data_IF_291638473209
#
_entry.id   IF_291638473209
#
_cell.length_a   1.000
_cell.length_b   1.000
_cell.length_c   1.000
_cell.angle_alpha   90.00
_cell.angle_beta   90.00
_cell.angle_gamma   90.00
#
_symmetry.space_group_name_H-M   'P 1'
#
loop_
_entity.id
_entity.type
_entity.pdbx_description
1 polymer ?
#
# COMPACT_ATOMS: atom_id res chain seq x y z
N UNK A 1 -4.47 -7.60 -22.19
CA UNK A 1 -3.65 -6.74 -21.40
C UNK A 1 -2.48 -7.04 -20.84
N UNK A 2 -1.48 -5.59 -21.13
CA UNK A 2 -0.25 -5.78 -20.45
C UNK A 2 0.15 -5.04 -19.40
N UNK A 3 0.78 -4.70 -18.86
CA UNK A 3 1.29 -4.19 -18.08
C UNK A 3 3.33 -4.13 -18.56
N UNK A 4 3.46 -2.88 -17.89
CA UNK A 4 4.84 -2.29 -18.26
C UNK A 4 5.72 -1.44 -17.01
N UNK A 5 6.46 -1.89 -16.45
CA UNK A 5 7.15 -0.93 -14.78
C UNK A 5 8.11 -0.05 -15.89
N UNK A 6 7.72 1.42 -15.51
CA UNK A 6 7.74 2.32 -15.95
C UNK A 6 9.04 3.42 -14.98
N UNK A 7 8.73 2.73 -13.92
CA UNK A 7 9.52 3.35 -12.55
C UNK A 7 9.51 2.07 -11.11
N UNK A 8 10.72 2.42 -10.61
CA UNK A 8 11.15 0.77 -9.64
C UNK A 8 12.23 1.54 -8.63
N UNK A 9 11.44 1.47 -7.27
CA UNK A 9 12.85 2.28 -6.37
C UNK A 9 12.84 0.93 -5.69
N UNK A 10 14.22 -0.05 -5.41
CA UNK A 10 14.29 -0.77 -4.55
C UNK A 10 14.50 -0.79 -2.67
N UNK A 11 14.69 0.91 -3.01
CA UNK A 11 14.85 1.19 -1.27
C UNK A 11 13.60 1.37 -0.94
N UNK A 12 12.52 1.54 -1.57
CA UNK A 12 11.03 1.71 -0.77
C UNK A 12 9.90 0.36 -1.11
N UNK A 13 10.87 -0.83 -2.25
CA UNK A 13 10.16 -1.84 -1.91
C UNK A 13 8.58 -1.35 -3.16
N UNK A 14 8.96 -0.21 -4.07
CA UNK A 14 7.48 0.23 -4.94
C UNK A 14 8.02 0.16 -6.16
N UNK A 15 7.38 -0.04 -7.21
CA UNK A 15 7.69 -0.17 -8.92
C UNK A 15 5.95 0.69 -9.21
N UNK A 16 5.91 1.01 -10.20
CA UNK A 16 5.08 1.78 -10.94
C UNK A 16 4.77 1.39 -12.07
N UNK A 17 3.78 0.77 -12.30
CA UNK A 17 3.09 -0.37 -13.46
C UNK A 17 2.27 0.73 -14.20
N UNK A 18 2.78 0.84 -15.79
CA UNK A 18 1.20 1.11 -16.86
C UNK A 18 0.76 0.58 -17.63
N UNK A 19 -0.44 0.33 -17.43
CA UNK A 19 -1.46 -0.49 -17.74
C UNK A 19 -2.49 0.27 -18.47
N UNK A 20 -3.29 -0.53 -19.10
CA UNK A 20 -4.40 -0.75 -20.35
C UNK A 20 -5.48 0.08 -19.16
N UNK A 21 -6.25 1.34 -19.92
CA UNK A 21 -6.87 2.48 -19.19
C UNK A 21 -8.47 1.44 -18.68
N UNK A 22 -8.23 1.69 -17.40
CA UNK A 22 -9.39 0.67 -17.00
C UNK A 22 -10.32 2.12 -15.74
N UNK A 23 -11.77 1.51 -15.89
CA UNK A 23 -12.54 2.52 -14.83
C UNK A 23 -12.61 2.54 -13.67
N UNK A 24 -11.80 3.32 -13.06
CA UNK A 24 -11.52 3.18 -11.56
C UNK A 24 -12.03 4.56 -10.96
N UNK A 25 -12.23 4.76 -9.51
CA UNK A 25 -12.74 5.67 -9.05
C UNK A 25 -11.13 6.20 -8.35
N UNK A 26 -11.59 7.94 -8.48
CA UNK A 26 -10.28 8.26 -8.23
C UNK A 26 -9.94 7.64 -6.50
N UNK A 27 -8.27 7.71 -6.08
CA UNK A 27 -8.23 7.32 -5.20
C UNK A 27 -7.20 8.56 -4.80
N UNK A 28 -6.72 8.73 -3.08
CA UNK A 28 -6.14 9.87 -2.69
C UNK A 28 -5.07 9.34 -2.13
N UNK A 29 -3.60 9.67 -1.77
CA UNK A 29 -2.17 9.59 -0.77
C UNK A 29 -2.90 10.59 0.10
N UNK A 30 -2.67 9.61 1.78
CA UNK A 30 -3.08 11.01 2.95
C UNK A 30 -1.95 12.02 2.98
N UNK A 31 -2.17 13.25 3.10
CA UNK A 31 -1.33 14.08 3.38
C UNK A 31 -0.57 13.92 4.54
N UNK A 32 -0.94 13.96 5.87
CA UNK A 32 -0.39 13.09 7.08
C UNK A 32 -0.33 11.58 7.51
N UNK A 33 0.11 11.64 8.51
CA UNK A 33 0.43 10.35 9.11
C UNK A 33 -0.88 9.87 10.04
N UNK A 34 -1.45 8.63 9.62
CA UNK A 34 -2.48 8.65 10.89
C UNK A 34 -2.01 8.43 12.28
N UNK A 35 -2.52 8.78 13.05
CA UNK A 35 -2.45 8.70 14.75
C UNK A 35 -2.04 6.74 14.90
N UNK A 36 -1.56 7.22 16.29
CA UNK A 36 -1.06 5.56 16.43
C UNK A 36 -2.76 5.25 17.38
N UNK A 37 -2.94 3.88 16.60
CA UNK A 37 -4.78 3.44 17.19
C UNK A 37 -5.47 4.01 15.92
N UNK A 38 -4.89 4.26 15.41
CA UNK A 38 -6.40 4.77 14.12
C UNK A 38 -6.31 3.86 13.61
N UNK A 39 -8.06 3.66 13.46
CA UNK A 39 -8.22 2.15 12.75
C UNK A 39 -8.02 2.74 10.83
N UNK A 40 -7.51 1.64 10.40
CA UNK A 40 -7.19 1.15 9.21
C UNK A 40 -7.61 -0.05 8.58
N UNK A 41 -7.87 0.11 6.84
CA UNK A 41 -8.47 -0.67 5.84
C UNK A 41 -7.75 -1.53 5.15
N UNK A 42 -7.87 -2.60 4.64
CA UNK A 42 -7.24 -3.10 3.29
C UNK A 42 -8.74 -4.10 2.96
N UNK A 43 -8.30 -4.13 1.85
CA UNK A 43 -8.21 -5.31 0.83
C UNK A 43 -7.22 -5.80 0.16
N UNK A 44 -7.79 -7.11 0.16
CA UNK A 44 -6.29 -8.41 -0.05
C UNK A 44 -6.48 -9.27 -0.22
N UNK A 45 -5.73 -10.32 -1.06
CA UNK A 45 -5.76 -11.75 -1.56
C UNK A 45 -5.17 -13.06 -0.75
N UNK A 46 -4.81 -12.77 1.09
CA UNK A 46 -4.18 -14.08 1.51
C UNK A 46 -4.07 -15.12 0.79
N UNK A 47 -2.46 -15.60 0.79
CA UNK A 47 -2.60 -16.83 -0.11
C UNK A 47 -3.66 -16.95 -1.16
N UNK A 48 -3.80 -16.14 -1.94
CA UNK A 48 -4.52 -16.21 -3.30
C UNK A 48 -6.17 -16.37 -3.43
N UNK A 49 -6.42 -15.96 -2.12
CA UNK A 49 -8.35 -16.28 -1.38
C UNK A 49 -8.39 -14.98 -1.72
N UNK A 50 -9.42 -15.02 -3.22
CA UNK A 50 -10.05 -13.87 -3.67
C UNK A 50 -10.88 -14.63 -4.98
N UNK A 51 -11.45 -13.97 -5.52
CA UNK A 51 -12.74 -14.50 -6.54
C UNK A 51 -13.55 -13.41 -7.25
N UNK A 52 -14.07 -13.55 -8.16
CA UNK A 52 -14.94 -12.88 -9.09
C UNK A 52 -15.94 -11.87 -7.81
N UNK A 53 -16.77 -12.93 -6.87
CA UNK A 53 -17.59 -11.94 -5.87
C UNK A 53 -17.22 -11.92 -4.72
N UNK A 54 -15.91 -11.84 -4.33
CA UNK A 54 -15.63 -11.97 -3.01
C UNK A 54 -13.95 -11.27 -3.27
N UNK A 55 -13.67 -10.66 -1.54
CA UNK A 55 -12.41 -10.42 -1.55
C UNK A 55 -12.20 -9.97 -0.31
N UNK A 56 -10.99 -10.37 0.35
CA UNK A 56 -10.78 -10.49 1.92
C UNK A 56 -10.33 -8.90 2.64
N UNK A 57 -11.47 -8.33 3.39
CA UNK A 57 -11.81 -7.25 3.30
C UNK A 57 -11.18 -7.27 5.40
N UNK A 58 -9.96 -6.48 5.64
CA UNK A 58 -9.69 -6.50 6.96
C UNK A 58 -8.98 -5.52 7.40
N UNK A 59 -9.47 -5.19 8.79
CA UNK A 59 -8.83 -3.83 9.42
C UNK A 59 -8.42 -4.03 10.70
N UNK A 60 -7.61 -3.12 11.26
CA UNK A 60 -6.89 -3.39 11.92
C UNK A 60 -6.75 -1.44 12.71
N UNK A 61 -5.76 -1.36 13.25
CA UNK A 61 -4.57 -0.23 13.72
C UNK A 61 -3.98 0.00 13.64
N UNK A 62 -3.56 1.61 13.14
CA UNK A 62 -2.39 2.02 12.92
C UNK A 62 -0.98 1.58 14.16
N UNK A 63 0.19 1.32 14.16
CA UNK A 63 1.03 1.26 15.51
C UNK A 63 2.25 1.80 15.23
N UNK A 64 2.27 2.55 14.25
CA UNK A 64 3.70 3.46 13.99
C UNK A 64 4.51 2.79 13.16
N UNK A 65 5.74 3.68 13.26
CA UNK A 65 6.94 2.93 12.54
C UNK A 65 7.96 3.82 12.86
N UNK A 66 8.91 2.65 12.57
CA UNK A 66 10.19 2.80 12.94
C UNK A 66 11.06 3.63 12.13
N UNK A 67 10.71 3.87 10.69
CA UNK A 67 11.01 4.42 9.78
C UNK A 67 9.67 4.53 8.51
N UNK A 68 9.68 5.36 7.29
CA UNK A 68 9.16 5.64 6.99
C UNK A 68 9.03 4.44 5.40
N UNK A 69 9.88 3.54 5.62
CA UNK A 69 9.14 1.73 4.63
C UNK A 69 9.59 1.12 5.92
N UNK A 70 9.47 0.79 7.25
CA UNK A 70 8.98 0.11 8.55
C UNK A 70 8.06 0.42 9.22
N UNK A 71 7.01 0.41 8.87
CA UNK A 71 5.41 1.06 9.28
C UNK A 71 4.91 -0.45 9.55
N UNK A 72 4.27 -0.08 10.91
CA UNK A 72 3.40 -1.75 11.19
C UNK A 72 1.87 -1.62 11.36
N UNK A 73 1.68 -2.16 11.06
CA UNK A 73 -0.58 -2.35 10.68
C UNK A 73 -0.29 -3.55 11.51
N UNK A 74 -1.47 -3.30 12.64
CA UNK A 74 -1.68 -4.44 13.49
C UNK A 74 -3.11 -5.43 12.70
N UNK A 75 -2.73 -5.66 11.41
CA UNK A 75 -3.48 -6.35 10.27
C UNK A 75 -2.80 -7.56 9.73
N UNK A 76 -3.61 -8.61 9.57
CA UNK A 76 -2.53 -10.09 9.30
C UNK A 76 -2.21 -9.79 7.80
N UNK A 77 -1.18 -10.45 7.86
CA UNK A 77 -0.23 -10.44 6.18
C UNK A 77 0.12 -12.16 6.08
N UNK A 78 -0.15 -12.31 5.18
CA UNK A 78 0.16 -13.68 4.67
C UNK A 78 0.43 -13.43 3.07
N UNK A 79 1.59 -14.74 2.38
CA UNK A 79 1.63 -15.04 0.91
C UNK A 79 0.60 -14.26 0.05
N UNK A 80 0.55 -13.19 -0.52
CA UNK A 80 0.08 -12.85 -1.51
C UNK A 80 -0.89 -11.17 -0.94
N UNK A 81 -0.59 -11.12 0.27
CA UNK A 81 -0.88 -9.66 0.51
C UNK A 81 -0.31 -8.31 0.32
N UNK A 82 1.49 -8.63 0.13
CA UNK A 82 2.20 -7.88 -0.62
C UNK A 82 1.71 -6.81 -1.68
N UNK A 83 1.69 -6.00 -2.26
CA UNK A 83 1.13 -4.79 -2.48
C UNK A 83 -0.10 -4.62 -2.05
N UNK A 84 -0.92 -5.24 -1.08
CA UNK A 84 -2.29 -4.18 -0.80
C UNK A 84 -2.04 -2.71 0.10
N UNK A 85 -2.93 -2.34 -0.53
CA UNK A 85 -2.83 -0.58 -0.08
C UNK A 85 -3.49 -0.81 1.18
N UNK A 86 -3.38 0.03 2.00
CA UNK A 86 -4.10 0.58 3.45
C UNK A 86 -4.37 1.84 3.42
N UNK A 87 -5.63 1.81 3.80
CA UNK A 87 -6.33 2.89 3.88
C UNK A 87 -7.00 3.67 5.14
N UNK A 88 -6.78 5.10 5.27
CA UNK A 88 -7.78 5.18 6.35
C UNK A 88 -9.38 5.15 6.52
N UNK A 89 -10.16 5.55 7.25
CA UNK A 89 -11.66 5.83 7.02
C UNK A 89 -12.43 6.39 6.18
N UNK A 90 -11.39 7.67 5.61
CA UNK A 90 -11.46 8.53 4.30
C UNK A 90 -11.84 8.25 2.53
N UNK A 91 -10.60 6.49 3.25
CA UNK A 91 -10.25 5.97 1.64
C UNK A 91 -9.11 6.41 1.34
N UNK A 92 -8.53 7.79 1.92
CA UNK A 92 -7.19 8.04 1.55
C UNK A 92 -6.14 6.72 1.72
N UNK A 93 -5.19 6.70 0.94
CA UNK A 93 -4.10 6.11 0.80
C UNK A 93 -3.02 6.10 1.97
N UNK A 94 -3.13 5.28 3.24
CA UNK A 94 -2.12 5.89 4.46
C UNK A 94 -0.80 4.70 4.29
N UNK A 95 -0.79 3.52 3.32
CA UNK A 95 0.35 2.87 3.16
C UNK A 95 0.08 1.52 2.83
N UNK A 96 1.14 1.06 2.72
CA UNK A 96 1.34 -0.01 1.41
C UNK A 96 1.86 -1.50 1.96
N UNK A 97 1.40 -2.72 2.58
CA UNK A 97 1.66 -4.20 2.79
C UNK A 97 2.74 -4.28 1.88
N UNK A 98 3.92 -4.46 2.42
CA UNK A 98 4.77 -4.81 1.95
C UNK A 98 5.56 -6.41 2.61
N UNK A 99 5.42 -6.82 3.50
CA UNK A 99 6.08 -8.01 4.52
C UNK A 99 4.95 -8.42 5.59
N UNK A 100 5.28 -9.73 6.25
CA UNK A 100 4.45 -10.01 7.21
C UNK A 100 5.50 -9.94 8.16
N UNK A 101 5.34 -10.04 9.70
CA UNK A 101 6.52 -9.72 10.97
C UNK A 101 6.26 -10.83 10.88
N UNK A 102 7.54 -11.50 10.95
CA UNK A 102 8.34 -13.01 11.72
C UNK A 102 7.51 -13.09 13.14
N UNK A 103 6.62 -14.38 12.97
CA UNK A 103 6.65 -14.95 13.99
C UNK A 103 5.18 -14.09 14.77
N UNK A 104 4.74 -12.93 14.42
CA UNK A 104 3.65 -12.36 14.69
C UNK A 104 2.67 -12.16 13.97
N UNK A 105 1.75 -13.41 13.54
CA UNK A 105 0.91 -13.07 12.36
C UNK A 105 0.25 -12.22 12.34
N UNK A 106 -0.67 -11.20 13.48
CA UNK A 106 -1.58 -10.07 13.11
C UNK A 106 -0.94 -8.76 12.85
N UNK A 107 0.25 -9.08 12.43
CA UNK A 107 1.23 -7.58 12.00
C UNK A 107 1.71 -7.99 11.06
N UNK A 108 1.27 -6.69 9.93
CA UNK A 108 1.85 -6.55 8.53
C UNK A 108 3.39 -5.15 8.33
N UNK A 109 3.92 -5.44 7.82
CA UNK A 109 4.72 -4.36 7.65
C UNK A 109 5.06 -3.70 6.07
N UNK A 110 5.12 -2.58 6.09
CA UNK A 110 4.92 -1.85 4.96
C UNK A 110 5.42 -0.63 4.61
N UNK A 111 5.65 0.64 3.81
CA UNK A 111 5.78 1.78 3.76
C UNK A 111 4.07 2.78 4.14
N UNK A 112 4.68 3.67 4.84
CA UNK A 112 3.98 4.72 4.82
C UNK A 112 2.81 5.49 3.42
N UNK A 113 2.34 6.68 3.77
CA UNK A 113 1.83 7.33 2.98
C UNK A 113 3.03 8.23 2.55
N UNK A 114 3.87 9.23 3.19
CA UNK A 114 5.21 10.06 2.98
C UNK A 114 5.94 9.38 1.51
N UNK A 115 6.47 7.81 2.70
CA UNK A 115 7.28 7.14 1.18
C UNK A 115 6.57 7.18 0.01
N UNK A 116 5.57 6.79 -0.17
CA UNK A 116 4.47 6.42 -1.49
C UNK A 116 4.90 8.09 -1.99
N UNK A 117 4.24 9.25 -1.59
CA UNK A 117 4.66 10.12 -1.70
C UNK A 117 6.15 10.67 -2.31
N UNK A 118 7.12 10.36 -1.82
CA UNK A 118 8.52 10.43 -2.42
C UNK A 118 8.38 9.64 -3.63
N UNK A 119 8.33 8.24 -3.58
CA UNK A 119 8.04 7.89 -4.86
C UNK A 119 7.67 8.05 -5.39
N UNK A 120 6.07 8.76 -5.68
CA UNK A 120 5.25 9.06 -6.39
C UNK A 120 6.09 10.78 -7.50
N UNK A 121 6.54 11.14 -6.78
CA UNK A 121 7.39 13.21 -6.68
C UNK A 121 8.65 12.03 -7.57
N UNK A 122 9.30 11.26 -7.33
CA UNK A 122 10.40 10.41 -7.89
C UNK A 122 10.28 10.02 -9.56
N UNK A 123 9.33 9.42 -9.14
CA UNK A 123 8.74 8.66 -10.47
C UNK A 123 8.18 9.73 -11.91
N UNK A 124 7.57 10.87 -11.04
CA UNK A 124 6.89 12.02 -12.14
C UNK A 124 7.95 12.47 -12.60
N UNK A 125 9.39 12.85 -11.69
CA UNK A 125 10.24 13.67 -12.24
C UNK A 125 11.42 12.54 -13.46
N UNK A 126 11.82 11.76 -13.10
CA UNK A 126 11.81 10.46 -14.00
C UNK A 126 11.21 10.24 -15.07
N UNK A 127 10.07 10.40 -14.78
CA UNK A 127 9.19 10.01 -16.92
C UNK A 127 8.81 11.27 -17.07
N UNK A 128 8.74 12.76 -16.45
CA UNK A 128 8.17 14.14 -17.05
C UNK A 128 6.99 14.29 -17.08
N UNK A 129 6.30 13.38 -16.53
CA UNK A 129 4.71 14.13 -15.95
C UNK A 129 4.28 13.66 -14.87
N UNK A 130 3.48 14.62 -14.77
CA UNK A 130 2.60 14.98 -13.37
C UNK A 130 1.88 13.22 -12.93
N UNK A 131 1.91 12.92 -11.73
CA UNK A 131 1.36 11.74 -11.04
C UNK A 131 0.50 12.14 -10.31
N UNK A 132 0.68 13.19 -9.51
CA UNK A 132 -0.12 13.69 -8.49
C UNK A 132 -0.98 14.96 -8.18
#
# INVERSE_FOLDING_TARGET
SSAEIVHRNPEFDLCLVEIDKVDVSDIRIARSMPDYGEYIYTVSSPMGFSGDNYAIHLDGQFSGCYSIIDCYFSIPARPGSSGSIVTNKKGEIIGMIQRAAPAVPFISIGSNNESIWMFMDDASKEIGISLL
#
